data_IF_671195294666
#
_entry.id   IF_671195294666
#
_cell.length_a   1.000
_cell.length_b   1.000
_cell.length_c   1.000
_cell.angle_alpha   90.00
_cell.angle_beta   90.00
_cell.angle_gamma   90.00
#
_symmetry.space_group_name_H-M   'P 1'
#
loop_
_entity.id
_entity.type
_entity.pdbx_description
1 polymer ?
#
# COMPACT_ATOMS: atom_id res chain seq x y z
N UNK A 1 11.30 12.50 -0.58
CA UNK A 1 11.42 11.37 -1.83
C UNK A 1 10.68 10.45 -2.37
N UNK A 2 9.64 10.06 -3.41
CA UNK A 2 9.27 8.94 -3.79
C UNK A 2 9.54 8.01 -4.86
N UNK A 3 9.76 6.78 -4.61
CA UNK A 3 10.09 6.12 -5.21
C UNK A 3 9.21 4.58 -5.22
N UNK A 4 8.80 3.85 -6.17
CA UNK A 4 7.99 2.12 -6.00
C UNK A 4 8.57 1.55 -7.46
N UNK A 5 8.59 0.01 -6.96
CA UNK A 5 8.76 -0.37 -8.06
C UNK A 5 7.76 -1.52 -7.59
N UNK A 6 7.68 -2.56 -9.15
CA UNK A 6 6.74 -3.70 -9.12
C UNK A 6 7.35 -4.89 -9.93
N UNK A 7 7.28 -6.02 -9.49
CA UNK A 7 7.55 -7.11 -10.22
C UNK A 7 6.05 -7.56 -10.04
N UNK A 8 6.25 -8.36 -11.78
CA UNK A 8 4.65 -9.11 -12.05
C UNK A 8 5.69 -10.34 -12.65
N UNK A 9 4.97 -11.71 -12.30
CA UNK A 9 4.93 -13.01 -12.77
C UNK A 9 3.85 -13.42 -13.06
N UNK A 10 3.92 -13.99 -14.29
CA UNK A 10 2.46 -14.36 -14.64
C UNK A 10 3.44 -16.34 -15.46
N UNK A 11 2.34 -17.48 -15.07
CA UNK A 11 2.83 -18.42 -16.21
C UNK A 11 1.66 -19.16 -17.05
N UNK A 12 1.88 -19.49 -17.86
CA UNK A 12 1.22 -20.25 -18.90
C UNK A 12 0.72 -21.04 -18.33
N UNK A 13 0.63 -21.67 -16.83
CA UNK A 13 -0.30 -22.88 -16.58
C UNK A 13 -1.61 -22.10 -15.46
N UNK A 14 -1.30 -20.49 -15.31
CA UNK A 14 -2.41 -19.70 -14.78
C UNK A 14 -2.20 -18.64 -13.22
N UNK A 15 -1.15 -19.37 -13.21
CA UNK A 15 -0.52 -18.50 -11.60
C UNK A 15 0.17 -17.99 -12.12
N UNK A 16 -0.30 -16.38 -11.13
CA UNK A 16 0.28 -15.26 -11.38
C UNK A 16 0.31 -14.44 -9.90
N UNK A 17 1.59 -13.43 -9.76
CA UNK A 17 1.50 -12.89 -8.67
C UNK A 17 1.92 -11.42 -9.07
N UNK A 18 1.55 -10.58 -8.17
CA UNK A 18 2.73 -9.36 -8.25
C UNK A 18 2.87 -8.43 -6.92
N UNK A 19 4.37 -8.06 -6.74
CA UNK A 19 4.85 -7.59 -5.62
C UNK A 19 4.80 -6.08 -6.04
N UNK A 20 4.23 -5.16 -5.29
CA UNK A 20 4.63 -3.76 -5.41
C UNK A 20 4.90 -3.09 -4.28
N UNK A 21 6.57 -2.96 -4.18
CA UNK A 21 6.70 -1.53 -3.27
C UNK A 21 6.88 -0.35 -3.37
N UNK A 22 6.93 0.51 -2.18
CA UNK A 22 6.55 1.42 -2.11
C UNK A 22 7.40 2.13 -1.19
N UNK A 23 8.38 3.32 -1.61
CA UNK A 23 9.04 3.95 -0.19
C UNK A 23 9.04 5.64 -0.64
N UNK A 24 9.05 5.88 0.87
CA UNK A 24 8.78 7.51 0.72
C UNK A 24 9.52 7.74 1.91
N UNK A 25 9.96 9.73 1.52
CA UNK A 25 10.82 10.26 2.85
C UNK A 25 10.17 11.24 2.59
N UNK A 26 9.53 11.95 3.74
CA UNK A 26 8.95 13.14 4.32
C UNK A 26 10.25 14.34 4.60
N UNK A 27 10.98 15.25 3.68
CA UNK A 27 11.81 16.15 4.15
C UNK A 27 11.06 17.12 4.53
N UNK A 28 11.28 17.52 5.86
CA UNK A 28 10.54 18.55 7.29
C UNK A 28 11.93 19.87 6.24
N UNK A 29 11.29 21.23 5.57
CA UNK A 29 11.71 22.26 5.19
C UNK A 29 11.78 23.22 6.26
N UNK A 30 12.62 24.10 6.84
CA UNK A 30 12.47 25.62 7.28
C UNK A 30 11.55 26.32 6.56
N UNK A 31 10.75 27.13 6.93
CA UNK A 31 10.66 28.30 6.10
C UNK A 31 11.43 29.48 6.12
N UNK A 32 10.43 30.51 4.81
CA UNK A 32 11.35 31.33 4.19
C UNK A 32 12.08 32.52 5.15
N UNK A 33 11.58 32.38 6.53
CA UNK A 33 12.00 33.22 7.44
C UNK A 33 12.96 32.55 8.39
N UNK A 34 13.68 31.05 8.17
CA UNK A 34 14.70 30.44 8.73
C UNK A 34 14.07 29.85 10.11
N UNK A 35 12.82 29.69 10.62
CA UNK A 35 11.95 29.69 11.52
C UNK A 35 11.96 28.04 11.10
N UNK A 36 12.03 27.43 12.48
CA UNK A 36 11.51 26.08 12.39
C UNK A 36 9.77 25.35 11.94
N UNK A 37 9.59 25.32 11.09
CA UNK A 37 8.06 24.69 11.31
C UNK A 37 7.82 23.29 11.76
N UNK A 38 6.84 23.38 12.51
CA UNK A 38 6.33 21.84 13.07
C UNK A 38 6.69 20.79 12.69
N UNK A 39 7.11 21.09 11.03
CA UNK A 39 7.59 19.67 10.67
C UNK A 39 9.32 19.57 10.91
N UNK A 40 9.79 19.83 11.16
CA UNK A 40 10.76 19.73 12.23
C UNK A 40 11.21 19.40 13.59
N UNK A 41 10.10 19.69 14.14
CA UNK A 41 9.60 18.73 15.63
C UNK A 41 10.06 17.44 15.55
N UNK A 42 9.05 17.19 14.60
CA UNK A 42 9.16 15.57 14.62
C UNK A 42 9.58 15.22 12.73
N UNK A 43 11.26 14.90 12.75
CA UNK A 43 11.56 14.41 11.80
C UNK A 43 10.87 12.84 11.07
N UNK A 44 9.89 12.58 10.68
CA UNK A 44 8.96 11.49 10.03
C UNK A 44 10.69 10.75 9.17
N UNK A 45 10.89 9.27 9.94
CA UNK A 45 11.55 8.51 9.03
C UNK A 45 10.93 8.33 7.36
N UNK A 46 12.25 8.37 6.59
CA UNK A 46 11.57 7.32 5.60
C UNK A 46 10.93 6.15 5.82
N UNK A 47 10.30 5.84 5.01
CA UNK A 47 8.98 4.31 5.36
C UNK A 47 8.97 3.73 3.57
N UNK A 48 8.69 2.51 4.63
CA UNK A 48 8.45 1.63 3.18
C UNK A 48 6.69 0.66 3.52
N UNK A 49 6.34 0.75 2.22
CA UNK A 49 5.56 -0.89 2.54
C UNK A 49 5.42 -1.63 0.62
N UNK A 50 4.72 -2.62 0.97
CA UNK A 50 4.76 -3.22 0.28
C UNK A 50 3.14 -3.89 0.24
N UNK A 51 2.61 -4.68 -1.07
CA UNK A 51 1.83 -5.10 -1.35
C UNK A 51 1.96 -6.03 -2.42
N UNK A 52 0.82 -7.64 -2.02
CA UNK A 52 0.97 -8.99 -2.52
C UNK A 52 0.16 -9.21 -3.27
N UNK A 53 0.25 -9.57 -4.62
CA UNK A 53 -1.38 -9.95 -5.01
C UNK A 53 -0.82 -11.23 -5.52
N UNK A 54 -1.18 -12.76 -5.33
CA UNK A 54 -1.08 -13.90 -5.87
C UNK A 54 -2.66 -14.19 -6.84
N UNK A 55 -2.82 -15.01 -7.01
CA UNK A 55 -3.62 -15.48 -7.95
C UNK A 55 -3.57 -16.56 -9.27
N UNK A 56 -4.74 -17.32 -9.32
CA UNK A 56 -5.01 -18.63 -10.01
C UNK A 56 -5.82 -17.95 -11.37
N UNK A 57 -5.83 -18.35 -12.70
CA UNK A 57 -6.16 -18.31 -13.74
C UNK A 57 -6.58 -19.65 -14.04
N UNK A 58 -7.85 -20.55 -13.91
CA UNK A 58 -8.03 -21.57 -14.29
C UNK A 58 -9.10 -21.33 -15.27
N UNK A 59 -8.51 -21.74 -16.78
CA UNK A 59 -9.41 -21.48 -18.16
C UNK A 59 -10.44 -23.25 -18.46
N UNK A 60 -11.70 -23.09 -19.00
CA UNK A 60 -12.14 -24.16 -19.54
C UNK A 60 -12.81 -24.92 -18.02
N UNK A 61 -13.10 -24.31 -16.85
CA UNK A 61 -13.40 -24.70 -15.50
C UNK A 61 -15.16 -25.19 -15.73
N UNK A 62 -15.16 -26.56 -16.53
CA UNK A 62 -16.32 -27.37 -17.06
C UNK A 62 -17.11 -26.31 -17.98
N UNK A 63 -18.28 -26.93 -18.01
CA UNK A 63 -19.25 -26.48 -19.31
C UNK A 63 -19.60 -24.81 -19.20
N UNK A 64 -19.58 -24.46 -18.13
CA UNK A 64 -20.45 -23.01 -17.76
C UNK A 64 -19.59 -21.82 -17.45
N UNK A 65 -18.56 -22.40 -16.99
CA UNK A 65 -17.24 -20.92 -17.01
C UNK A 65 -16.51 -21.15 -17.65
N UNK A 66 -16.70 -20.22 -18.61
CA UNK A 66 -14.93 -20.20 -19.30
C UNK A 66 -13.83 -20.12 -18.63
N UNK A 67 -13.88 -18.65 -17.88
CA UNK A 67 -12.37 -18.89 -16.52
C UNK A 67 -13.24 -18.39 -15.64
N UNK A 68 -11.99 -18.97 -14.52
CA UNK A 68 -12.43 -18.75 -13.17
C UNK A 68 -11.12 -18.27 -12.73
N UNK A 69 -11.17 -16.87 -12.29
CA UNK A 69 -10.14 -16.41 -11.18
C UNK A 69 -10.12 -15.71 -9.58
N UNK A 70 -9.63 -17.14 -9.02
CA UNK A 70 -9.34 -16.68 -7.60
C UNK A 70 -7.86 -15.68 -7.15
N UNK A 71 -8.15 -14.36 -6.64
CA UNK A 71 -7.13 -13.98 -6.07
C UNK A 71 -7.54 -13.72 -4.84
N UNK A 72 -5.97 -12.83 -4.29
CA UNK A 72 -5.53 -12.43 -2.66
C UNK A 72 -4.85 -11.25 -2.94
N UNK A 73 -5.24 -10.06 -2.29
CA UNK A 73 -5.06 -8.81 -2.17
C UNK A 73 -4.35 -8.71 -1.05
N UNK A 74 -3.01 -8.67 -0.73
CA UNK A 74 -2.44 -8.96 1.07
C UNK A 74 -1.83 -6.96 0.65
N UNK A 75 -2.94 -6.37 1.43
CA UNK A 75 -2.31 -4.62 1.12
C UNK A 75 -1.38 -4.45 2.50
N UNK A 76 -0.28 -3.87 2.80
CA UNK A 76 0.32 -3.36 3.47
C UNK A 76 0.90 -4.71 4.47
N UNK A 77 1.94 -5.44 3.67
CA UNK A 77 2.46 -6.94 3.26
C UNK A 77 3.15 -7.15 4.84
N UNK A 78 4.00 -5.67 5.76
CA UNK A 78 4.71 -5.54 6.75
C UNK A 78 3.87 -5.35 7.85
N UNK A 79 2.46 -4.70 7.48
CA UNK A 79 2.07 -4.02 8.59
C UNK A 79 2.74 -3.13 9.27
N UNK A 80 3.38 -2.04 8.40
CA UNK A 80 3.94 -0.96 8.87
C UNK A 80 2.69 0.02 8.87
N UNK A 81 2.67 0.57 10.69
CA UNK A 81 1.61 1.52 10.75
C UNK A 81 2.88 2.58 11.27
N UNK A 82 3.73 3.11 10.48
CA UNK A 82 4.74 4.73 10.80
C UNK A 82 3.64 5.88 10.14
N UNK A 83 3.81 6.67 10.68
CA UNK A 83 3.42 8.58 10.16
C UNK A 83 3.82 8.65 9.15
N UNK A 84 3.06 9.39 8.41
CA UNK A 84 2.67 9.60 7.13
C UNK A 84 2.63 10.82 6.95
N UNK A 85 1.50 11.45 7.79
CA UNK A 85 1.89 12.95 7.37
C UNK A 85 1.27 13.67 9.10
N UNK A 86 1.48 14.87 8.95
CA UNK A 86 0.44 15.67 9.94
C UNK A 86 -0.76 15.76 10.19
N UNK A 87 -1.42 16.19 10.64
CA UNK A 87 -3.22 16.46 10.58
C UNK A 87 -3.26 17.55 11.28
N UNK A 88 -2.91 18.22 12.10
CA UNK A 88 -3.06 19.44 13.40
C UNK A 88 -2.71 18.76 14.55
N UNK A 89 -3.63 19.78 15.27
CA UNK A 89 -3.49 19.89 16.75
C UNK A 89 -4.85 19.50 17.34
N UNK A 90 -5.18 18.87 18.26
CA UNK A 90 -6.47 18.58 18.73
C UNK A 90 -7.30 19.59 19.42
N UNK A 91 -8.07 20.41 19.58
CA UNK A 91 -8.98 21.60 19.80
C UNK A 91 -8.65 21.79 20.89
N UNK A 92 -8.44 20.35 22.11
CA UNK A 92 -8.46 20.88 23.58
C UNK A 92 -6.76 20.03 24.20
N UNK A 93 -6.20 20.92 24.34
CA UNK A 93 -4.72 20.18 24.90
C UNK A 93 -3.75 20.30 24.26
N UNK A 94 -3.78 20.93 23.14
CA UNK A 94 -2.80 21.39 21.58
C UNK A 94 -2.07 19.69 21.30
N UNK A 95 -2.54 18.44 21.45
CA UNK A 95 -2.15 17.31 21.03
C UNK A 95 -1.93 17.40 19.52
N UNK A 96 -0.08 16.63 19.35
CA UNK A 96 -0.15 16.78 17.41
C UNK A 96 -1.28 15.41 16.91
N UNK A 97 -1.74 15.59 16.37
CA UNK A 97 -2.53 14.33 15.40
C UNK A 97 -1.76 14.14 14.28
N UNK A 98 -1.80 12.99 13.74
CA UNK A 98 -0.40 12.47 12.66
C UNK A 98 -1.79 11.19 11.95
N UNK A 99 -1.36 11.37 10.68
CA UNK A 99 -2.14 10.15 9.61
C UNK A 99 -0.72 9.46 9.63
N UNK A 100 -1.69 7.68 9.84
CA UNK A 100 -0.92 6.73 9.95
C UNK A 100 -0.98 5.80 8.65
N UNK A 101 0.22 4.81 8.45
CA UNK A 101 -0.39 3.90 7.25
C UNK A 101 -1.03 2.94 7.50
N UNK A 102 -2.71 2.37 6.92
CA UNK A 102 -3.46 1.65 6.84
C UNK A 102 -2.63 0.10 7.73
N UNK A 103 -3.01 -0.66 8.52
CA UNK A 103 -2.85 -2.06 8.89
C UNK A 103 -2.60 -2.66 7.79
N UNK A 104 -2.36 -3.89 8.07
CA UNK A 104 -2.65 -5.03 6.74
C UNK A 104 -3.90 -5.65 6.81
N UNK A 105 -4.09 -5.46 5.53
CA UNK A 105 -5.68 -5.94 4.70
C UNK A 105 -5.32 -7.29 3.84
N UNK A 106 -6.27 -7.84 4.08
CA UNK A 106 -6.31 -8.68 3.42
C UNK A 106 -7.96 -8.59 2.15
N UNK A 107 -7.85 -8.98 1.01
CA UNK A 107 -8.86 -8.71 0.04
C UNK A 107 -9.08 -10.44 -0.64
N UNK A 108 -10.31 -10.69 -1.08
CA UNK A 108 -10.45 -12.04 -1.29
C UNK A 108 -11.14 -11.80 -3.00
N UNK A 109 -10.69 -12.22 -3.76
CA UNK A 109 -11.50 -11.58 -5.33
C UNK A 109 -11.87 -13.02 -6.00
N UNK A 110 -12.98 -13.12 -6.43
CA UNK A 110 -13.15 -13.97 -7.63
C UNK A 110 -13.79 -13.47 -9.09
N UNK A 111 -13.38 -13.68 -9.50
CA UNK A 111 -13.53 -12.93 -11.18
C UNK A 111 -14.09 -14.34 -11.94
N UNK A 112 -15.46 -14.24 -12.59
CA UNK A 112 -15.68 -15.88 -13.61
C UNK A 112 -16.14 -15.07 -15.00
N UNK A 113 -15.80 -15.81 -15.66
CA UNK A 113 -16.28 -15.50 -17.03
C UNK A 113 -17.48 -16.84 -17.52
N UNK A 114 -18.32 -16.41 -18.26
CA UNK A 114 -19.77 -17.29 -18.63
C UNK A 114 -19.41 -16.74 -20.17
N UNK A 115 -19.55 -18.11 -21.22
CA UNK A 115 -19.83 -18.00 -22.48
C UNK A 115 -20.93 -16.87 -22.93
#
# INVERSE_FOLDING_TARGET
MLASFELLYESEKGTYFSIIGKYWGLNSMTNAAGNMQFANQHKIGSNVTADLAPGWRIRNAGSVFHEITPNLKIGTLFNNRAITNFAGNQSYGDAPLYWRNPGRSVFFNLAMTVP
#
